data_IF_981554460248
#
_entry.id   IF_981554460248
#
_cell.length_a   1.000
_cell.length_b   1.000
_cell.length_c   1.000
_cell.angle_alpha   90.00
_cell.angle_beta   90.00
_cell.angle_gamma   90.00
#
_symmetry.space_group_name_H-M   'P 1'
#
loop_
_entity.id
_entity.type
_entity.pdbx_description
1 polymer ?
#
# COMPACT_ATOMS: atom_id res chain seq x y z
N UNK A 1 -7.03 -11.42 17.57
CA UNK A 1 -6.14 -10.35 16.59
C UNK A 1 -6.59 -10.67 15.10
N UNK A 2 -6.84 -11.65 14.17
CA UNK A 2 -7.86 -11.35 13.35
C UNK A 2 -8.65 -10.31 12.94
N UNK A 3 -9.31 -9.99 14.22
CA UNK A 3 -10.25 -8.49 13.90
C UNK A 3 -9.60 -7.49 13.62
N UNK A 4 -8.17 -7.41 13.93
CA UNK A 4 -7.65 -5.69 13.98
C UNK A 4 -6.80 -6.20 12.30
N UNK A 5 -6.35 -6.92 12.07
CA UNK A 5 -6.32 -6.94 10.70
C UNK A 5 -7.14 -7.02 9.70
N UNK A 6 -8.39 -7.45 10.08
CA UNK A 6 -9.71 -7.44 9.21
C UNK A 6 -9.99 -5.99 9.02
N UNK A 7 -10.35 -5.25 10.32
CA UNK A 7 -11.03 -4.19 9.89
C UNK A 7 -9.33 -3.22 9.32
N UNK A 8 -7.95 -3.45 9.27
CA UNK A 8 -6.37 -2.94 8.71
C UNK A 8 -7.14 -2.98 7.19
N UNK A 9 -7.55 -4.33 6.93
CA UNK A 9 -7.56 -4.97 4.93
C UNK A 9 -9.08 -3.61 4.83
N UNK A 10 -10.19 -4.32 5.37
CA UNK A 10 -11.50 -3.56 5.05
C UNK A 10 -11.25 -1.76 4.95
N UNK A 11 -10.43 -1.12 6.15
CA UNK A 11 -10.05 0.23 5.76
C UNK A 11 -9.62 0.91 4.50
N UNK A 12 -8.32 -0.39 4.51
CA UNK A 12 -7.78 -0.45 2.66
C UNK A 12 -8.91 -0.11 1.78
N UNK A 13 -9.67 -1.26 1.92
CA UNK A 13 -10.47 -1.32 0.80
C UNK A 13 -11.34 -0.15 0.80
N UNK A 14 -11.78 0.41 1.92
CA UNK A 14 -13.29 0.86 1.70
C UNK A 14 -13.03 2.42 2.19
N UNK A 15 -11.67 2.89 2.30
CA UNK A 15 -11.55 4.48 2.62
C UNK A 15 -10.03 5.02 2.32
N UNK A 16 -8.75 4.06 2.35
CA UNK A 16 -7.49 4.61 1.17
C UNK A 16 -7.77 4.63 0.01
N UNK A 17 -7.97 3.12 -0.73
CA UNK A 17 -7.83 2.78 -2.37
C UNK A 17 -8.67 4.08 -3.05
N UNK A 18 -10.32 4.15 -2.37
CA UNK A 18 -11.28 5.06 -2.62
C UNK A 18 -10.58 6.41 -2.26
N UNK A 19 -9.80 7.23 -1.57
CA UNK A 19 -9.38 8.52 -1.47
C UNK A 19 -8.27 8.38 -2.55
N UNK A 20 -7.26 7.82 -2.73
CA UNK A 20 -6.23 7.26 -3.11
C UNK A 20 -6.23 7.79 -5.09
N UNK A 21 -7.69 6.49 -4.94
CA UNK A 21 -8.15 6.65 -6.59
C UNK A 21 -8.36 8.02 -6.89
N UNK A 22 -9.16 8.81 -6.08
CA UNK A 22 -9.28 10.26 -6.46
C UNK A 22 -7.95 11.06 -6.92
N UNK A 23 -7.36 10.88 -6.16
CA UNK A 23 -5.86 11.69 -6.59
C UNK A 23 -5.34 10.95 -7.69
N UNK A 24 -5.22 9.64 -7.87
CA UNK A 24 -4.47 9.26 -8.78
C UNK A 24 -4.98 9.47 -10.25
N UNK A 25 -6.52 10.10 -10.42
CA UNK A 25 -6.81 10.53 -11.52
C UNK A 25 -7.30 9.49 -12.53
N UNK A 26 -7.92 8.52 -11.79
CA UNK A 26 -8.08 7.18 -12.65
C UNK A 26 -9.56 7.42 -13.02
N UNK A 27 -10.34 7.05 -14.29
CA UNK A 27 -11.65 7.37 -14.61
C UNK A 27 -13.05 7.04 -14.16
N UNK A 28 -13.93 7.90 -13.62
CA UNK A 28 -14.94 7.64 -12.61
C UNK A 28 -15.73 6.49 -12.97
N UNK A 29 -15.69 5.76 -13.95
CA UNK A 29 -16.02 4.27 -14.45
C UNK A 29 -15.20 4.03 -12.88
N UNK A 30 -14.14 3.13 -13.63
CA UNK A 30 -13.25 2.52 -12.59
C UNK A 30 -13.31 2.59 -11.14
N UNK A 31 -13.53 4.43 -10.74
CA UNK A 31 -13.75 4.50 -9.39
C UNK A 31 -15.07 4.23 -9.00
N UNK A 32 -15.79 4.00 -9.64
CA UNK A 32 -17.52 3.96 -9.58
C UNK A 32 -17.82 2.53 -9.23
N UNK A 33 -16.94 1.19 -10.27
CA UNK A 33 -16.94 0.26 -10.11
C UNK A 33 -16.10 -0.47 -8.96
N UNK A 34 -14.99 -0.10 -8.69
CA UNK A 34 -14.71 -0.28 -7.18
C UNK A 34 -15.60 -0.20 -6.19
N UNK A 35 -16.28 0.15 -6.07
CA UNK A 35 -17.41 0.28 -5.02
C UNK A 35 -18.12 -1.51 -4.97
N UNK A 36 -18.27 -1.51 -6.17
CA UNK A 36 -18.94 -3.25 -6.30
C UNK A 36 -18.11 -4.17 -6.02
N UNK A 37 -16.82 -4.14 -5.84
CA UNK A 37 -15.73 -5.10 -5.24
C UNK A 37 -15.44 -4.73 -3.82
N UNK A 38 -15.06 -3.60 -3.44
CA UNK A 38 -14.61 -3.42 -2.55
C UNK A 38 -15.79 -3.94 -1.15
N UNK A 39 -17.01 -3.46 -1.13
CA UNK A 39 -17.79 -3.97 -0.39
C UNK A 39 -17.93 -5.41 -0.07
N UNK A 40 -18.22 -6.53 -1.41
CA UNK A 40 -18.40 -7.83 -1.19
C UNK A 40 -16.98 -8.28 -0.65
N UNK A 41 -15.55 -7.84 -1.14
CA UNK A 41 -14.34 -8.16 -0.60
C UNK A 41 -14.31 -7.80 0.64
N UNK A 42 -14.42 -6.70 1.79
CA UNK A 42 -14.42 -6.13 3.22
C UNK A 42 -15.93 -7.13 3.55
N UNK A 43 -16.65 -7.77 2.97
CA UNK A 43 -17.67 -8.36 4.07
C UNK A 43 -16.97 -9.75 4.11
N UNK A 44 -16.42 -10.14 2.84
CA UNK A 44 -15.71 -11.65 3.34
C UNK A 44 -14.92 -11.66 4.10
N UNK A 45 -13.86 -10.94 4.69
CA UNK A 45 -13.01 -11.17 5.99
C UNK A 45 -13.82 -11.69 6.77
N UNK A 46 -15.41 -10.94 7.24
CA UNK A 46 -16.43 -11.70 8.40
C UNK A 46 -17.09 -12.70 8.71
N UNK A 47 -16.76 -13.47 7.15
CA UNK A 47 -17.36 -14.80 6.63
C UNK A 47 -16.00 -15.85 7.18
N UNK A 48 -16.87 -17.27 7.67
CA UNK A 48 -16.21 -18.12 7.99
C UNK A 48 -15.68 -18.73 5.97
N UNK A 49 -13.91 -19.12 6.05
CA UNK A 49 -13.53 -19.62 4.62
C UNK A 49 -14.19 -20.75 4.07
N UNK A 50 -14.84 -20.47 2.75
CA UNK A 50 -15.47 -21.39 1.93
C UNK A 50 -15.83 -20.69 0.53
N UNK A 51 -16.75 -21.30 -0.05
CA UNK A 51 -17.00 -20.79 -1.63
C UNK A 51 -17.97 -19.35 -1.53
N UNK A 52 -18.78 -19.44 -0.19
CA UNK A 52 -19.17 -17.60 -0.13
C UNK A 52 -18.20 -16.62 -0.09
N UNK A 53 -17.24 -16.78 0.67
CA UNK A 53 -16.30 -15.77 1.28
C UNK A 53 -15.52 -15.73 -0.22
N UNK A 54 -15.17 -16.50 -0.67
CA UNK A 54 -13.86 -17.13 -1.95
C UNK A 54 -15.12 -16.18 -2.69
N UNK A 55 -16.09 -16.11 -3.55
CA UNK A 55 -16.68 -15.65 -4.33
C UNK A 55 -16.71 -14.07 -4.22
N UNK A 56 -16.96 -13.47 -2.88
CA UNK A 56 -17.12 -12.59 -2.44
C UNK A 56 -15.45 -11.60 -2.81
N UNK A 57 -14.52 -12.76 -2.58
CA UNK A 57 -13.07 -11.86 -2.82
C UNK A 57 -13.14 -12.12 -4.12
N UNK A 58 -13.69 -12.79 -4.73
CA UNK A 58 -13.16 -12.69 -6.73
C UNK A 58 -14.08 -11.56 -7.09
N UNK A 59 -15.33 -11.25 -6.35
CA UNK A 59 -15.70 -9.64 -7.22
C UNK A 59 -14.67 -8.24 -6.61
N UNK A 60 -14.46 -8.78 -5.50
CA UNK A 60 -13.27 -7.69 -5.39
C UNK A 60 -11.86 -7.95 -5.63
N UNK A 61 -11.68 -8.78 -6.46
CA UNK A 61 -10.38 -8.97 -7.44
C UNK A 61 -10.53 -8.65 -8.63
N UNK A 62 -11.26 -8.64 -9.30
CA UNK A 62 -12.18 -8.49 -10.52
C UNK A 62 -12.35 -6.68 -10.62
N UNK A 63 -12.96 -6.35 -9.23
CA UNK A 63 -12.60 -4.47 -9.24
C UNK A 63 -10.96 -4.19 -9.41
N UNK A 64 -10.14 -4.75 -8.68
CA UNK A 64 -8.49 -4.52 -8.78
C UNK A 64 -8.31 -4.76 -10.20
N UNK A 65 -8.66 -5.78 -10.88
CA UNK A 65 -8.26 -5.86 -12.11
C UNK A 65 -8.64 -4.62 -13.25
N UNK A 66 -9.66 -4.05 -13.01
CA UNK A 66 -10.20 -2.85 -13.49
C UNK A 66 -9.31 -1.79 -13.17
N UNK A 67 -8.76 -1.65 -12.30
CA UNK A 67 -7.91 -0.45 -12.13
C UNK A 67 -6.36 -0.87 -12.68
N UNK A 68 -5.93 -2.32 -12.90
CA UNK A 68 -4.95 -2.41 -13.63
C UNK A 68 -5.35 -2.49 -14.92
N UNK A 69 -6.25 -2.63 -15.60
CA UNK A 69 -6.83 -1.67 -16.87
C UNK A 69 -6.10 -0.88 -17.31
N UNK A 70 -5.90 0.32 -16.60
CA UNK A 70 -5.59 1.59 -16.78
C UNK A 70 -4.24 2.17 -17.16
N UNK A 71 -3.69 0.97 -16.48
CA UNK A 71 -2.14 1.02 -16.76
C UNK A 71 -1.65 1.63 -18.28
N UNK A 72 -2.08 0.41 -18.82
CA UNK A 72 -1.23 0.99 -20.36
C UNK A 72 -1.86 2.21 -21.02
N UNK A 73 -2.65 2.60 -21.23
CA UNK A 73 -3.06 3.68 -21.39
C UNK A 73 -2.45 4.93 -20.65
N UNK A 74 -1.86 4.88 -19.47
CA UNK A 74 -1.50 5.65 -18.43
C UNK A 74 0.18 5.59 -18.87
N UNK A 75 1.12 4.50 -18.83
CA UNK A 75 2.25 4.33 -19.88
C UNK A 75 2.73 4.79 -20.76
N UNK A 76 1.58 4.32 -21.74
CA UNK A 76 1.62 4.56 -23.62
C UNK A 76 1.65 6.54 -23.32
N UNK A 77 0.90 7.06 -22.63
CA UNK A 77 0.92 8.77 -22.30
C UNK A 77 2.05 9.18 -21.52
N UNK A 78 2.69 8.86 -20.97
CA UNK A 78 4.39 8.85 -20.30
C UNK A 78 4.71 8.20 -19.40
N UNK A 79 5.63 7.76 -19.79
CA UNK A 79 7.04 6.92 -18.97
C UNK A 79 7.99 7.76 -18.28
N UNK A 80 7.22 8.69 -16.62
CA UNK A 80 8.24 8.82 -15.82
C UNK A 80 7.98 8.34 -14.37
N UNK A 81 9.05 8.66 -13.55
CA UNK A 81 8.88 7.99 -11.95
C UNK A 81 7.92 7.62 -11.98
N UNK A 82 7.21 9.14 -12.10
CA UNK A 82 5.58 9.59 -11.26
C UNK A 82 4.49 8.50 -11.85
N UNK A 83 4.89 7.87 -12.86
CA UNK A 83 3.63 7.16 -13.56
C UNK A 83 4.26 5.76 -13.42
N UNK A 84 5.18 5.37 -13.48
CA UNK A 84 5.69 3.77 -13.09
C UNK A 84 5.20 3.90 -11.49
N UNK A 85 5.24 4.46 -10.48
CA UNK A 85 4.80 4.77 -8.98
C UNK A 85 3.11 4.30 -8.98
N UNK A 86 2.69 5.43 -10.15
CA UNK A 86 1.14 5.57 -9.86
C UNK A 86 0.37 3.80 -10.57
N UNK A 87 1.29 3.19 -11.55
CA UNK A 87 0.97 1.98 -12.12
C UNK A 87 1.44 1.48 -11.20
N UNK A 88 2.23 1.30 -10.29
CA UNK A 88 2.56 -0.09 -8.68
C UNK A 88 1.23 0.49 -8.08
N UNK A 89 0.81 1.72 -7.77
CA UNK A 89 -0.63 1.88 -7.18
C UNK A 89 -1.69 1.15 -7.67
N UNK A 90 -1.86 1.26 -8.71
CA UNK A 90 -2.98 0.56 -9.29
C UNK A 90 -2.98 -0.72 -9.81
N UNK A 91 -1.82 -1.55 -9.78
CA UNK A 91 -1.83 -2.99 -9.61
C UNK A 91 -1.57 -4.00 -8.47
N UNK A 92 -1.31 -3.10 -7.50
CA UNK A 92 -1.19 -3.97 -6.25
C UNK A 92 -2.09 -4.06 -5.37
N UNK A 93 -3.64 -3.60 -5.39
CA UNK A 93 -4.68 -3.75 -5.34
C UNK A 93 -5.31 -5.75 -5.62
N UNK A 94 -5.08 -5.88 -6.85
CA UNK A 94 -5.11 -7.00 -7.73
C UNK A 94 -4.29 -8.09 -6.89
N UNK A 95 -3.11 -7.69 -6.43
CA UNK A 95 -2.08 -8.96 -6.02
C UNK A 95 -2.71 -9.18 -4.50
N UNK A 96 -3.73 -7.79 -4.17
CA UNK A 96 -3.96 -7.96 -2.51
C UNK A 96 -4.97 -9.00 -3.11
N UNK A 97 -5.82 -8.93 -3.70
CA UNK A 97 -7.22 -10.04 -4.44
C UNK A 97 -6.84 -11.27 -4.59
N UNK A 98 -5.75 -10.93 -5.12
CA UNK A 98 -5.70 -12.96 -5.58
C UNK A 98 -4.92 -13.69 -4.30
N UNK A 99 -4.26 -13.44 -3.23
CA UNK A 99 -4.11 -13.06 -1.64
C UNK A 99 -5.15 -13.41 -1.17
N UNK A 100 -6.46 -12.46 -1.30
CA UNK A 100 -7.68 -12.69 -0.55
C UNK A 100 -7.86 -13.68 -0.93
N UNK A 101 -8.13 -13.54 -2.46
CA UNK A 101 -9.15 -15.07 -2.76
C UNK A 101 -8.79 -16.05 -2.10
N UNK A 102 -7.42 -16.46 -2.75
CA UNK A 102 -6.91 -18.15 -2.19
C UNK A 102 -6.78 -18.47 -0.54
N UNK A 103 -6.97 -17.34 0.11
CA UNK A 103 -6.94 -17.00 1.63
C UNK A 103 -8.41 -17.45 1.87
N UNK A 104 -9.52 -16.84 1.78
CA UNK A 104 -11.04 -16.90 1.69
C UNK A 104 -11.32 -18.06 1.61
N UNK A 105 -10.57 -19.08 0.00
CA UNK A 105 -10.89 -19.99 -0.21
C UNK A 105 -9.88 -21.10 0.40
N UNK A 106 -9.38 -20.87 1.77
CA UNK A 106 -8.38 -21.81 2.56
C UNK A 106 -7.50 -22.38 1.63
N UNK A 107 -6.79 -21.87 0.23
CA UNK A 107 -5.62 -22.42 -0.38
C UNK A 107 -4.80 -21.83 -0.49
N UNK A 108 -3.73 -22.25 0.14
CA UNK A 108 -2.33 -21.90 0.83
C UNK A 108 -1.68 -21.43 -1.07
N UNK A 109 -0.92 -20.57 -1.14
CA UNK A 109 -0.73 -20.05 -2.95
C UNK A 109 0.56 -20.06 -2.92
N UNK A 110 1.43 -20.60 -3.68
CA UNK A 110 3.07 -19.76 -3.91
C UNK A 110 3.89 -20.07 -3.03
N UNK A 111 3.86 -21.18 -1.49
CA UNK A 111 3.78 -21.65 -0.95
C UNK A 111 3.73 -20.65 0.13
N UNK A 112 2.85 -19.48 0.34
CA UNK A 112 2.21 -19.12 1.71
C UNK A 112 1.03 -19.60 2.29
N UNK A 113 1.51 -19.60 3.28
CA UNK A 113 0.44 -20.31 4.57
C UNK A 113 -0.62 -18.77 4.02
N UNK A 114 -2.08 -19.30 5.14
CA UNK A 114 -3.02 -18.48 4.94
C UNK A 114 -2.89 -17.27 5.70
N UNK A 115 -2.05 -17.40 6.72
CA UNK A 115 -1.62 -16.35 7.51
C UNK A 115 -0.75 -15.26 6.91
N UNK A 116 -0.28 -15.69 6.26
CA UNK A 116 0.62 -14.90 5.37
C UNK A 116 0.04 -14.46 4.08
N UNK A 117 -0.87 -14.73 3.28
CA UNK A 117 -1.97 -14.39 2.66
C UNK A 117 -2.93 -13.08 2.76
N UNK A 118 -3.38 -13.33 4.29
CA UNK A 118 -3.67 -12.39 4.89
C UNK A 118 -3.50 -11.01 5.27
N UNK A 119 -2.09 -11.75 5.47
CA UNK A 119 -1.12 -10.10 6.09
C UNK A 119 -0.74 -9.44 4.19
N UNK A 120 -0.45 -10.54 3.51
CA UNK A 120 -0.27 -10.35 2.14
C UNK A 120 -1.11 -9.04 1.62
N UNK A 121 -2.18 -8.92 1.68
CA UNK A 121 -4.11 -8.29 1.45
C UNK A 121 -3.95 -7.02 1.75
N UNK A 122 -3.27 -7.09 3.31
CA UNK A 122 -2.94 -5.82 3.93
C UNK A 122 -2.01 -5.17 3.35
N UNK A 123 -0.68 -5.92 3.10
CA UNK A 123 0.19 -4.78 2.59
C UNK A 123 0.08 -4.31 1.35
N UNK A 124 -0.23 -4.64 -0.08
CA UNK A 124 -0.97 -4.43 -0.52
C UNK A 124 -1.77 -3.27 -0.74
N UNK A 125 -2.65 -2.72 0.41
CA UNK A 125 -3.17 -1.59 0.15
C UNK A 125 -2.35 -0.89 0.90
N UNK A 126 -1.23 -0.81 1.58
CA UNK A 126 -0.68 0.47 2.41
C UNK A 126 0.95 0.33 1.82
N UNK A 127 1.68 -0.46 2.10
CA UNK A 127 3.24 -0.44 1.09
C UNK A 127 3.11 -0.50 -0.04
N UNK A 128 1.53 -1.67 -1.19
CA UNK A 128 1.50 -1.24 -2.23
C UNK A 128 1.12 -0.03 -2.72
N UNK A 129 -0.04 0.00 -2.12
CA UNK A 129 -1.13 1.07 -3.10
C UNK A 129 -0.70 2.80 -2.12
N UNK A 130 -0.92 2.81 -1.45
CA UNK A 130 -0.72 3.89 -0.52
C UNK A 130 0.87 4.67 -0.77
N UNK A 131 1.48 4.08 -0.69
CA UNK A 131 3.18 4.18 -0.76
C UNK A 131 3.62 4.15 -2.03
N UNK A 132 2.95 3.72 -3.00
CA UNK A 132 3.41 3.69 -4.57
C UNK A 132 2.85 5.18 -5.32
N UNK A 133 1.62 5.25 -4.56
CA UNK A 133 0.26 6.38 -5.21
C UNK A 133 1.40 7.81 -4.04
N UNK A 134 1.63 7.86 -2.94
CA UNK A 134 2.14 8.95 -2.03
C UNK A 134 3.81 9.33 -2.92
N UNK A 135 4.66 8.27 -3.29
CA UNK A 135 5.71 8.28 -3.98
C UNK A 135 5.68 9.04 -5.01
N UNK A 136 4.66 8.92 -6.13
CA UNK A 136 4.20 9.30 -7.24
C UNK A 136 3.86 10.27 -7.33
N UNK A 137 2.79 10.62 -6.46
CA UNK A 137 2.06 12.12 -6.46
C UNK A 137 3.50 13.44 -5.55
N UNK A 138 3.93 13.23 -4.81
CA UNK A 138 5.51 13.61 -4.73
C UNK A 138 6.43 14.42 -5.19
N UNK A 139 6.84 12.67 -6.19
CA UNK A 139 7.52 12.79 -7.44
C UNK A 139 7.17 14.13 -8.69
N UNK A 140 5.94 13.51 -9.04
CA UNK A 140 5.18 15.01 -9.46
C UNK A 140 5.01 15.87 -9.35
N UNK A 141 4.97 16.53 -7.47
CA UNK A 141 4.73 17.61 -7.34
C UNK A 141 5.76 18.59 -6.81
N UNK A 142 7.35 17.61 -7.09
CA UNK A 142 8.71 18.20 -7.10
C UNK A 142 9.09 18.25 -8.19
N UNK A 143 8.38 18.13 -9.53
CA UNK A 143 9.07 17.90 -10.95
C UNK A 143 10.14 16.97 -11.79
N UNK A 144 9.57 15.90 -10.99
CA UNK A 144 10.63 14.66 -11.07
C UNK A 144 12.39 14.80 -10.51
N UNK A 145 12.10 15.65 -10.04
CA UNK A 145 13.37 16.05 -8.76
C UNK A 145 14.03 14.47 -8.96
N UNK A 146 15.52 14.69 -8.66
CA UNK A 146 16.49 13.40 -8.52
C UNK A 146 15.62 12.45 -7.04
N UNK A 147 15.66 13.52 -5.92
CA UNK A 147 14.81 12.66 -4.45
C UNK A 147 13.19 12.18 -4.86
N UNK A 148 12.63 13.24 -5.92
CA UNK A 148 11.40 12.64 -6.07
C UNK A 148 11.08 11.18 -7.04
N UNK A 149 11.82 11.16 -7.93
CA UNK A 149 12.69 10.00 -9.02
C UNK A 149 12.91 8.89 -8.24
N UNK A 150 13.61 9.10 -7.60
CA UNK A 150 14.08 7.97 -6.68
C UNK A 150 13.39 7.50 -5.46
N UNK A 151 12.22 7.79 -4.47
CA UNK A 151 10.92 7.42 -4.11
C UNK A 151 10.28 6.63 -5.23
N UNK A 152 9.97 7.37 -6.11
CA UNK A 152 8.81 6.90 -6.88
C UNK A 152 9.32 5.50 -7.42
N UNK A 153 10.52 5.37 -7.45
CA UNK A 153 11.64 4.39 -8.24
C UNK A 153 11.66 2.80 -7.05
N UNK A 154 12.04 3.53 -5.74
CA UNK A 154 12.91 2.48 -5.12
C UNK A 154 11.42 2.21 -4.05
N UNK A 155 10.49 2.77 -3.97
CA UNK A 155 9.35 2.09 -3.38
C UNK A 155 8.57 0.94 -3.79
N UNK A 156 8.31 1.00 -5.40
CA UNK A 156 7.91 -0.37 -6.42
C UNK A 156 9.11 -1.35 -6.17
N UNK A 157 10.09 -0.71 -6.48
CA UNK A 157 11.13 -1.85 -6.42
C UNK A 157 11.41 -2.70 -5.26
N UNK A 158 11.33 -1.86 -4.32
CA UNK A 158 11.63 -2.35 -2.77
C UNK A 158 10.14 -3.23 -2.41
N UNK A 159 9.39 -3.23 -2.53
CA UNK A 159 8.12 -3.84 -2.57
C UNK A 159 8.20 -5.14 -3.29
N UNK A 160 8.53 -5.10 -4.69
CA UNK A 160 9.20 -6.31 -5.21
C UNK A 160 9.66 -6.78 -5.10
N UNK A 161 11.22 -6.45 -4.59
CA UNK A 161 12.38 -7.15 -3.93
C UNK A 161 11.94 -7.74 -2.70
N UNK A 162 11.04 -7.72 -1.98
CA UNK A 162 10.59 -7.89 -0.76
C UNK A 162 9.66 -8.93 -1.04
N UNK A 163 8.61 -8.84 -1.89
CA UNK A 163 8.20 -10.21 -2.29
C UNK A 163 8.85 -11.19 -3.36
N UNK A 164 9.73 -10.85 -4.18
CA UNK A 164 10.70 -11.98 -4.85
C UNK A 164 11.58 -12.51 -3.55
N UNK A 165 12.09 -11.92 -2.58
CA UNK A 165 13.08 -12.13 -1.27
C UNK A 165 12.33 -13.42 -0.64
N UNK A 166 11.13 -13.40 -0.68
CA UNK A 166 10.39 -15.02 -0.36
C UNK A 166 10.97 -15.79 -0.50
N UNK A 167 10.84 -15.89 -2.00
CA UNK A 167 11.03 -17.12 -2.89
C UNK A 167 12.89 -17.32 -3.18
N UNK A 168 13.75 -16.84 -2.23
CA UNK A 168 14.86 -16.73 -2.70
C UNK A 168 15.68 -16.78 -1.51
N UNK A 169 15.50 -16.06 -0.37
CA UNK A 169 15.69 -16.18 0.89
C UNK A 169 15.61 -14.91 1.84
N UNK A 170 16.09 -14.69 3.40
CA UNK A 170 15.81 -13.83 4.42
C UNK A 170 16.50 -12.74 4.00
N UNK A 171 18.16 -13.11 3.34
CA UNK A 171 19.07 -12.25 2.62
C UNK A 171 18.41 -11.05 1.95
N UNK A 172 17.88 -11.56 0.57
CA UNK A 172 16.79 -11.18 -0.26
C UNK A 172 15.78 -9.97 0.34
N UNK A 173 15.08 -10.73 0.74
CA UNK A 173 13.71 -10.21 1.81
C UNK A 173 14.58 -9.48 2.54
N UNK A 174 15.39 -9.03 3.39
CA UNK A 174 16.41 -7.95 4.27
C UNK A 174 16.82 -7.15 2.93
N UNK A 175 17.64 -7.17 2.03
CA UNK A 175 17.76 -6.70 1.33
C UNK A 175 16.70 -5.51 0.45
N UNK A 176 15.60 -5.90 0.41
CA UNK A 176 14.76 -5.40 -0.12
C UNK A 176 13.52 -4.77 0.83
N UNK A 177 13.78 -5.09 2.16
CA UNK A 177 13.68 -4.29 3.61
C UNK A 177 14.47 -3.15 3.27
N UNK A 178 16.02 -2.84 3.38
CA UNK A 178 16.70 -1.98 3.24
C UNK A 178 16.24 -0.80 2.15
N UNK A 179 16.10 -1.52 1.05
CA UNK A 179 15.99 -0.53 -0.60
C UNK A 179 14.23 -0.14 -0.01
N UNK A 180 13.37 -0.25 0.09
CA UNK A 180 12.17 0.10 0.26
C UNK A 180 12.08 1.45 1.43
N UNK A 181 12.84 0.96 2.89
CA UNK A 181 12.84 1.68 4.21
C UNK A 181 13.53 2.94 3.38
N UNK A 182 14.90 2.82 2.83
CA UNK A 182 15.67 4.31 2.16
C UNK A 182 14.33 4.86 1.06
N UNK A 183 13.51 4.35 0.22
CA UNK A 183 12.52 4.80 -0.22
C UNK A 183 11.46 5.38 0.82
N UNK A 184 10.98 4.64 1.56
CA UNK A 184 9.84 5.23 2.36
C UNK A 184 10.65 7.07 3.17
N UNK A 185 11.60 6.42 3.75
CA UNK A 185 12.11 7.43 4.24
C UNK A 185 12.57 8.74 3.41
N UNK A 186 12.87 8.49 2.22
CA UNK A 186 12.73 9.89 1.18
C UNK A 186 11.24 10.14 1.03
N UNK A 187 10.62 9.36 1.09
CA UNK A 187 8.98 9.91 1.02
C UNK A 187 8.55 10.37 2.44
N UNK A 188 9.04 10.23 3.62
CA UNK A 188 8.52 10.97 4.76
C UNK A 188 9.24 12.42 4.37
N UNK A 189 10.70 12.57 4.30
CA UNK A 189 11.21 13.80 4.21
C UNK A 189 10.80 14.95 3.34
N UNK A 190 10.32 14.17 2.02
CA UNK A 190 9.76 14.70 0.78
C UNK A 190 7.96 15.56 1.17
N UNK A 191 7.85 14.82 2.10
CA UNK A 191 6.59 15.02 2.46
C UNK A 191 6.63 16.30 3.66
N UNK A 192 7.68 16.13 4.58
CA UNK A 192 7.92 17.01 5.51
C UNK A 192 8.00 18.58 4.56
N UNK A 193 8.68 18.13 3.65
CA UNK A 193 9.32 19.57 2.85
C UNK A 193 8.42 20.11 2.15
N UNK A 194 7.34 19.28 1.81
CA UNK A 194 6.28 19.29 1.02
C UNK A 194 4.78 20.70 1.60
N UNK A 195 5.12 19.67 3.28
CA UNK A 195 4.00 20.27 4.29
C UNK A 195 4.36 21.76 4.74
N UNK A 196 5.74 22.85 4.42
CA UNK A 196 6.16 23.53 4.97
C UNK A 196 5.27 24.92 4.08
N UNK A 197 4.37 24.79 3.24
CA UNK A 197 3.19 25.67 2.22
C UNK A 197 2.10 25.12 2.61
N UNK A 198 1.78 24.99 2.96
CA UNK A 198 0.67 24.46 3.67
C UNK A 198 0.08 24.95 4.78
N UNK A 199 -1.22 25.13 4.87
CA UNK A 199 -1.85 25.65 6.13
C UNK A 199 -2.00 24.34 7.20
N UNK A 200 -2.49 25.02 8.83
CA UNK A 200 -1.48 23.83 10.15
C UNK A 200 -2.15 22.55 9.92
N UNK A 201 -3.20 22.74 9.42
CA UNK A 201 -4.06 21.07 9.38
C UNK A 201 -3.43 20.58 8.60
N UNK A 202 -3.51 21.20 6.98
CA UNK A 202 -2.76 19.83 5.68
C UNK A 202 -1.16 19.49 6.45
N UNK A 203 -0.58 20.27 6.78
CA UNK A 203 1.03 20.57 7.65
C UNK A 203 1.03 19.26 8.80
N UNK A 204 -0.02 19.39 9.99
CA UNK A 204 -0.04 19.24 10.83
C UNK A 204 -0.33 17.16 10.49
N UNK A 205 -1.30 16.93 9.38
CA UNK A 205 -1.50 15.91 9.08
C UNK A 205 -0.73 15.29 8.13
N UNK A 206 0.63 15.98 7.26
CA UNK A 206 1.39 15.24 6.82
C UNK A 206 2.84 15.26 7.56
N UNK A 207 2.99 16.13 9.17
CA UNK A 207 3.68 15.39 9.97
C UNK A 207 3.35 14.36 10.50
N UNK A 208 2.23 14.27 10.85
CA UNK A 208 1.81 12.40 11.34
C UNK A 208 2.19 11.80 10.33
N UNK A 209 1.58 11.34 9.06
CA UNK A 209 2.26 10.86 8.26
C UNK A 209 3.73 10.41 7.72
N UNK A 210 4.73 11.47 7.75
CA UNK A 210 5.85 11.36 7.53
C UNK A 210 6.54 10.52 8.84
N UNK A 211 6.18 11.28 10.17
CA UNK A 211 6.51 10.55 11.47
C UNK A 211 5.81 9.26 11.63
N UNK A 212 4.75 8.50 11.76
CA UNK A 212 4.44 7.18 11.24
C UNK A 212 5.25 6.55 10.15
N UNK A 213 5.30 7.41 9.13
CA UNK A 213 6.06 6.04 7.97
C UNK A 213 7.50 6.29 8.47
N UNK A 214 8.27 7.35 8.96
CA UNK A 214 9.52 6.57 9.14
C UNK A 214 9.44 5.48 10.52
N UNK A 215 8.66 6.16 11.64
CA UNK A 215 8.97 5.15 12.86
C UNK A 215 8.62 3.41 12.34
N UNK A 216 7.42 3.69 11.50
CA UNK A 216 7.57 1.69 11.21
C UNK A 216 8.17 1.65 9.95
N UNK A 217 9.28 2.14 9.59
CA UNK A 217 10.16 0.82 8.64
C UNK A 217 11.21 0.90 9.61
N UNK A 218 11.21 1.71 10.78
CA UNK A 218 11.94 0.97 11.53
C UNK A 218 11.92 -0.14 12.38
N UNK A 219 10.51 -0.67 12.56
CA UNK A 219 9.94 -1.83 12.72
C UNK A 219 10.32 -2.36 11.69
N UNK A 220 9.87 -2.43 10.70
CA UNK A 220 10.16 -3.29 8.95
C UNK A 220 11.67 -3.99 9.47
N UNK A 221 12.23 -2.87 9.50
CA UNK A 221 14.11 -2.81 9.33
C UNK A 221 14.17 -4.57 10.43
N UNK A 222 13.94 -3.77 11.52
CA UNK A 222 14.12 -4.56 12.76
C UNK A 222 13.30 -5.91 12.34
N UNK A 223 12.30 -6.20 11.72
CA UNK A 223 11.84 -7.72 11.70
C UNK A 223 12.37 -8.17 10.73
N UNK A 224 13.05 -7.89 9.61
CA UNK A 224 13.12 -8.05 8.35
C UNK A 224 14.93 -8.69 8.89
N UNK A 225 15.76 -8.01 9.85
CA UNK A 225 16.82 -7.89 10.23
C UNK A 225 17.29 -9.42 11.08
N UNK A 226 15.86 -9.74 11.86
CA UNK A 226 15.96 -10.64 12.77
C UNK A 226 15.79 -11.71 12.62
N UNK A 227 14.44 -12.07 11.38
CA UNK A 227 14.76 -13.35 10.49
C UNK A 227 16.02 -13.43 9.53
N UNK A 228 16.50 -12.66 8.65
CA UNK A 228 17.50 -12.72 7.86
C UNK A 228 18.93 -13.37 9.40
N UNK A 229 19.24 -12.98 10.26
CA UNK A 229 20.12 -13.12 11.21
C UNK A 229 19.88 -14.17 12.53
N UNK A 230 18.62 -14.65 12.62
CA UNK A 230 17.99 -15.28 14.12
C UNK A 230 18.08 -14.41 15.24
N UNK A 231 18.54 -12.76 15.22
CA UNK A 231 18.41 -11.91 16.56
C UNK A 231 16.54 -11.54 16.45
N UNK A 232 16.48 -11.14 18.39
CA UNK A 232 15.51 -11.68 18.45
C UNK A 232 14.45 -10.64 17.87
N UNK A 233 13.22 -10.53 16.94
CA UNK A 233 12.54 -9.31 16.47
C UNK A 233 11.02 -9.25 16.95
N UNK A 234 10.12 -8.09 16.46
CA UNK A 234 9.18 -8.40 16.96
C UNK A 234 8.37 -9.47 16.29
N UNK A 235 6.83 -9.56 17.28
CA UNK A 235 6.15 -11.46 16.73
C UNK A 235 5.26 -10.49 16.00
N UNK A 236 4.63 -11.33 14.98
CA UNK A 236 3.41 -10.53 13.86
C UNK A 236 2.19 -10.09 14.44
N UNK A 237 1.64 -11.13 15.79
CA UNK A 237 0.96 -9.88 16.29
C UNK A 237 1.36 -8.52 16.61
N UNK A 238 2.25 -8.03 17.32
CA UNK A 238 3.42 -7.35 17.36
C UNK A 238 3.52 -6.02 16.31
N UNK A 239 3.41 -6.75 15.12
CA UNK A 239 3.79 -5.97 14.24
C UNK A 239 2.59 -5.42 13.22
N UNK A 240 1.80 -6.01 13.45
CA UNK A 240 0.38 -5.68 13.04
C UNK A 240 -0.18 -4.40 14.18
N UNK A 241 -0.03 -4.65 14.92
CA UNK A 241 -0.49 -3.96 15.88
C UNK A 241 0.32 -1.91 15.82
N UNK A 242 1.51 -2.34 15.41
CA UNK A 242 2.58 -1.42 15.89
C UNK A 242 2.67 -0.75 13.99
N UNK A 243 3.42 -1.61 13.35
CA UNK A 243 3.63 -1.45 11.86
C UNK A 243 2.68 -1.46 11.56
N UNK A 244 1.78 -2.25 10.92
CA UNK A 244 0.24 -1.98 10.71
C UNK A 244 -0.54 -0.71 10.71
N UNK A 245 -0.83 -0.71 12.08
CA UNK A 245 -2.02 0.68 12.70
C UNK A 245 -0.53 1.55 11.94
N UNK A 246 0.52 2.06 12.26
CA UNK A 246 1.02 3.33 11.74
C UNK A 246 1.10 3.41 10.73
N UNK A 247 1.57 2.26 9.72
CA UNK A 247 0.89 2.71 7.90
C UNK A 247 -0.59 2.73 7.82
N UNK A 248 -1.37 2.16 8.78
CA UNK A 248 -3.17 2.67 7.85
C UNK A 248 -3.30 3.96 8.55
N UNK A 249 -3.21 4.25 10.16
CA UNK A 249 -3.67 5.62 10.70
C UNK A 249 -2.67 6.47 10.28
N UNK A 250 -1.27 6.47 10.41
CA UNK A 250 -1.08 7.69 10.32
C UNK A 250 -0.40 7.93 9.20
N UNK A 251 0.56 7.14 8.53
CA UNK A 251 1.35 7.47 6.82
C UNK A 251 -0.11 7.21 6.28
N UNK A 252 -0.78 6.52 5.73
CA UNK A 252 -2.01 6.70 5.00
C UNK A 252 -3.05 7.45 4.81
N UNK A 253 -3.85 7.16 5.71
CA UNK A 253 -5.07 8.00 6.20
C UNK A 253 -4.60 9.52 6.13
N UNK A 254 -3.57 9.74 7.24
CA UNK A 254 -3.32 11.21 7.53
C UNK A 254 -2.59 11.74 6.17
N UNK A 255 -1.56 11.09 5.46
CA UNK A 255 -0.92 11.45 4.36
C UNK A 255 -2.15 11.81 2.99
N UNK A 256 -2.81 10.67 2.76
CA UNK A 256 -3.97 10.77 1.77
C UNK A 256 -5.47 11.89 2.18
N UNK A 257 -5.65 12.52 3.46
CA UNK A 257 -6.42 13.48 3.92
C UNK A 257 -5.69 14.40 3.90
N UNK A 258 -4.43 15.02 3.97
CA UNK A 258 -3.17 16.03 3.71
C UNK A 258 -3.26 16.48 2.04
N UNK A 259 -3.46 15.31 1.49
CA UNK A 259 -3.13 15.12 -0.38
C UNK A 259 -4.95 15.78 -0.43
N UNK A 260 -5.74 15.21 -0.20
CA UNK A 260 -7.20 15.66 -0.45
C UNK A 260 -7.55 16.79 -0.40
N UNK A 261 -6.91 17.93 0.74
CA UNK A 261 -7.33 19.01 1.29
C UNK A 261 -6.37 19.89 0.05
N UNK A 262 -5.11 19.53 -0.47
CA UNK A 262 -4.75 20.30 -1.47
C UNK A 262 -5.23 20.33 -2.46
N UNK A 263 -6.24 19.30 -3.02
CA UNK A 263 -6.76 19.38 -4.18
C UNK A 263 -7.78 20.71 -4.29
N UNK A 264 -7.94 21.84 -5.12
CA UNK A 264 -8.54 22.56 -5.44
C UNK A 264 -10.42 21.85 -5.37
N UNK A 265 -10.91 22.21 -4.67
CA UNK A 265 -12.60 21.91 -4.54
C UNK A 265 -13.15 22.00 -6.21
N UNK A 266 -13.38 21.21 -6.86
CA UNK A 266 -14.26 21.85 -8.02
C UNK A 266 -15.12 22.23 -7.44
N UNK A 267 -15.85 23.24 -8.59
CA UNK A 267 -17.40 23.63 -7.62
C UNK A 267 -18.39 22.90 -8.34
#
# INVERSE_FOLDING_TARGET
MRPLLDVIVAAGMLVVVPVGLRLAGVSRLAARLWWAGAIPGAVSLWLPRGAVAAALAGIYLCAALVLAAQIPGRLWARRTASELAFATALITPAIAGIALLAERAGHPLWGFDLGILALTTAHFHYAGFAAALVAGLLCRSFGESPAGRAAALTVPAGTLLVLGGYFVGDLAELAGAVVLTAGMWTVAWLTLVRSREADRLTRALFGVSAAALAVSMIFALAWALGEATGLPHPTIPWMIATHGVANAAGFALCGLAAWARLRPRQP
#
